data_IF_748742681514
#
_entry.id   IF_748742681514
#
_cell.length_a   1.000
_cell.length_b   1.000
_cell.length_c   1.000
_cell.angle_alpha   90.00
_cell.angle_beta   90.00
_cell.angle_gamma   90.00
#
_symmetry.space_group_name_H-M   'P 1'
#
loop_
_entity.id
_entity.type
_entity.pdbx_description
1 polymer ?
#
# COMPACT_ATOMS: atom_id res chain seq x y z
N UNK A 1 -13.66 12.84 15.20
CA UNK A 1 -12.45 13.33 14.38
C UNK A 1 -12.44 12.42 12.80
N UNK A 2 -13.01 13.39 12.26
CA UNK A 2 -13.12 12.94 10.28
C UNK A 2 -11.18 12.67 10.14
N UNK A 3 -11.06 11.60 10.46
CA UNK A 3 -9.75 11.43 9.58
C UNK A 3 -9.87 11.34 8.15
N UNK A 4 -8.93 12.16 7.66
CA UNK A 4 -8.52 12.21 5.95
C UNK A 4 -7.80 11.47 5.73
N UNK A 5 -9.26 10.24 4.69
CA UNK A 5 -8.66 9.24 4.48
C UNK A 5 -7.81 9.42 3.38
N UNK A 6 -6.77 8.70 3.45
CA UNK A 6 -5.32 8.69 3.01
C UNK A 6 -5.24 7.49 1.83
N UNK A 7 -4.66 8.30 0.44
CA UNK A 7 -4.37 7.08 -0.67
C UNK A 7 -3.08 6.93 -1.48
N UNK A 8 -3.03 5.76 -2.07
CA UNK A 8 -2.08 5.56 -2.70
C UNK A 8 -2.30 5.99 -4.19
N UNK A 9 -2.13 5.77 -5.31
CA UNK A 9 -2.61 5.75 -6.55
C UNK A 9 -1.42 5.32 -7.53
N UNK A 10 -2.28 3.98 -7.91
CA UNK A 10 -1.27 2.59 -8.72
C UNK A 10 -1.33 3.51 -10.62
N UNK A 11 0.07 3.95 -11.19
CA UNK A 11 0.40 4.57 -12.03
C UNK A 11 0.35 3.56 -12.85
N UNK A 12 1.35 2.33 -12.46
CA UNK A 12 1.61 1.30 -13.36
C UNK A 12 0.77 -0.05 -12.98
N UNK A 13 1.07 -1.06 -13.06
CA UNK A 13 0.35 -2.53 -13.12
C UNK A 13 1.66 -2.92 -12.67
N UNK A 14 1.33 -3.45 -11.09
CA UNK A 14 2.12 -4.21 -10.45
C UNK A 14 1.55 -5.32 -9.66
N UNK A 15 2.57 -6.51 -10.23
CA UNK A 15 2.88 -7.81 -10.32
C UNK A 15 3.71 -8.37 -9.14
N UNK A 16 3.18 -8.81 -8.07
CA UNK A 16 3.96 -9.84 -7.52
C UNK A 16 3.95 -10.89 -7.82
N UNK A 17 5.44 -11.78 -7.79
CA UNK A 17 5.97 -13.12 -8.30
C UNK A 17 4.87 -13.93 -7.54
N UNK A 18 4.46 -15.14 -8.00
CA UNK A 18 3.38 -16.11 -7.33
C UNK A 18 4.17 -16.69 -6.43
N UNK A 19 5.32 -16.86 -6.22
CA UNK A 19 6.55 -17.13 -4.94
C UNK A 19 6.42 -16.48 -3.84
N UNK A 20 5.92 -15.17 -3.51
CA UNK A 20 6.47 -14.49 -2.33
C UNK A 20 4.63 -14.05 -2.36
N UNK A 21 3.79 -13.24 -3.12
CA UNK A 21 2.34 -13.02 -3.04
C UNK A 21 1.59 -12.93 -3.91
N UNK A 22 0.44 -13.35 -4.16
CA UNK A 22 -0.81 -13.51 -5.25
C UNK A 22 -1.11 -11.66 -5.34
N UNK A 23 -0.36 -10.75 -5.50
CA UNK A 23 -0.75 -9.34 -5.88
C UNK A 23 -0.70 -8.87 -6.68
N UNK A 24 -1.70 -9.16 -7.62
CA UNK A 24 -2.18 -7.92 -8.87
C UNK A 24 -2.69 -6.98 -8.40
N UNK A 25 -1.96 -5.84 -9.07
CA UNK A 25 -2.55 -4.22 -8.61
C UNK A 25 -2.95 -3.87 -10.37
N UNK A 26 -3.73 -3.66 -10.80
CA UNK A 26 -3.88 -3.03 -12.20
C UNK A 26 -3.62 -1.15 -11.74
N UNK A 27 -3.43 -0.86 -12.83
CA UNK A 27 -2.96 0.57 -13.42
C UNK A 27 -4.52 1.12 -12.93
N UNK A 28 -4.22 2.05 -12.29
CA UNK A 28 -6.09 3.09 -11.89
C UNK A 28 -6.21 2.39 -10.73
N UNK A 29 -5.44 1.59 -9.72
CA UNK A 29 -6.24 1.55 -8.57
C UNK A 29 -5.69 2.11 -7.69
N UNK A 30 -6.76 2.22 -6.84
CA UNK A 30 -6.67 3.43 -5.30
C UNK A 30 -6.39 2.51 -4.35
N UNK A 31 -5.14 2.61 -3.43
CA UNK A 31 -4.94 2.11 -2.03
C UNK A 31 -4.98 2.80 -1.18
N UNK A 32 -6.57 2.61 -0.25
CA UNK A 32 -6.40 3.16 1.12
C UNK A 32 -6.07 2.38 2.24
N UNK A 33 -4.65 3.67 2.81
CA UNK A 33 -3.86 3.58 3.33
C UNK A 33 -3.93 2.85 4.88
N UNK A 34 -5.74 3.67 5.02
CA UNK A 34 -6.35 2.97 6.57
C UNK A 34 -6.39 1.55 7.03
N UNK A 35 -6.73 0.97 5.31
CA UNK A 35 -7.93 -0.15 4.80
C UNK A 35 -6.23 -1.83 4.55
N UNK A 36 -5.25 -1.27 4.02
CA UNK A 36 -4.26 -2.06 3.54
C UNK A 36 -3.53 -2.73 4.38
N UNK A 37 -3.45 -3.73 4.06
CA UNK A 37 -2.83 -4.79 5.31
C UNK A 37 -1.70 -4.91 5.22
N UNK A 38 -0.83 -5.19 5.80
CA UNK A 38 0.98 -5.02 5.77
C UNK A 38 1.89 -5.58 5.19
N UNK A 39 1.52 -7.03 4.32
CA UNK A 39 1.91 -7.24 3.26
C UNK A 39 1.68 -6.43 2.03
N UNK A 40 0.59 -6.26 1.84
CA UNK A 40 0.50 -5.05 0.78
C UNK A 40 0.97 -3.49 0.44
N UNK A 41 1.07 -3.51 1.92
CA UNK A 41 1.65 -2.14 2.01
C UNK A 41 3.33 -1.85 1.70
N UNK A 42 4.00 -3.68 2.25
CA UNK A 42 5.43 -4.00 1.75
C UNK A 42 5.22 -4.30 0.31
N UNK A 43 4.94 -4.73 -0.16
CA UNK A 43 4.87 -4.91 -1.54
C UNK A 43 5.27 -3.51 -2.43
N UNK A 44 4.28 -2.91 -1.87
CA UNK A 44 3.83 -1.26 -2.78
C UNK A 44 4.77 -0.40 -2.26
N UNK A 45 5.83 -0.35 -1.74
CA UNK A 45 6.77 0.37 -0.79
C UNK A 45 8.00 -0.62 -1.43
N UNK A 46 8.18 -1.60 -1.69
CA UNK A 46 9.11 -2.38 -2.29
C UNK A 46 9.34 -1.91 -4.07
N UNK A 47 7.97 -2.08 -4.87
CA UNK A 47 7.77 -1.81 -6.17
C UNK A 47 8.45 -0.17 -6.23
N UNK A 48 7.57 0.88 -5.47
CA UNK A 48 8.16 2.11 -5.08
C UNK A 48 9.65 2.40 -5.29
N UNK A 49 10.47 1.27 -4.69
CA UNK A 49 11.74 1.77 -4.22
C UNK A 49 12.78 1.11 -6.02
N UNK A 50 11.63 -0.18 -6.51
CA UNK A 50 12.38 -0.48 -8.00
C UNK A 50 11.65 0.90 -8.92
N UNK A 51 10.89 1.39 -9.44
CA UNK A 51 10.19 2.18 -10.03
C UNK A 51 9.66 3.33 -8.92
N UNK A 52 9.97 4.33 -8.89
CA UNK A 52 9.40 5.81 -8.01
C UNK A 52 8.02 6.13 -9.05
N UNK A 53 8.40 5.97 -10.31
CA UNK A 53 6.67 6.50 -11.04
C UNK A 53 5.87 5.48 -11.37
N UNK A 54 6.20 4.32 -10.41
CA UNK A 54 4.94 3.18 -10.34
C UNK A 54 3.65 3.30 -9.35
N UNK A 55 3.85 4.69 -8.41
CA UNK A 55 2.47 4.91 -7.36
C UNK A 55 2.85 6.35 -7.50
N UNK A 56 1.56 7.15 -6.82
CA UNK A 56 1.61 8.50 -6.85
C UNK A 56 0.75 9.06 -5.71
N UNK A 57 0.49 9.93 -5.22
CA UNK A 57 -0.56 10.62 -4.15
C UNK A 57 0.46 10.50 -2.80
N UNK A 58 0.05 10.01 -1.72
CA UNK A 58 0.36 9.48 -0.31
C UNK A 58 1.62 8.78 0.13
N UNK A 59 2.26 8.95 -0.98
CA UNK A 59 3.36 7.71 -0.65
C UNK A 59 4.39 8.21 0.26
N UNK A 60 4.76 8.69 1.04
CA UNK A 60 5.24 9.44 2.33
C UNK A 60 4.68 8.73 2.82
N UNK A 61 3.33 9.01 3.13
CA UNK A 61 2.58 7.99 4.54
C UNK A 61 2.65 6.71 4.36
N UNK A 62 2.62 6.24 2.99
CA UNK A 62 3.15 4.60 2.67
C UNK A 62 4.06 4.03 3.33
N UNK A 63 5.29 4.72 3.79
CA UNK A 63 6.58 4.83 4.11
C UNK A 63 6.89 4.99 5.36
N UNK A 64 5.66 5.72 5.87
CA UNK A 64 5.39 5.74 7.78
C UNK A 64 4.64 4.75 8.36
N UNK A 65 4.23 4.06 7.77
CA UNK A 65 3.26 3.10 7.87
C UNK A 65 4.36 1.81 8.69
N UNK A 66 3.75 1.20 9.56
CA UNK A 66 4.91 0.89 10.47
C UNK A 66 4.00 -0.66 11.00
N UNK A 67 4.74 -1.70 11.67
CA UNK A 67 4.25 -3.18 11.70
C UNK A 67 2.92 -2.96 13.10
N UNK A 68 3.38 -1.99 13.51
CA UNK A 68 2.25 -1.68 15.20
C UNK A 68 1.16 -0.99 14.29
N UNK A 69 1.36 -0.45 13.15
CA UNK A 69 -0.12 0.23 12.66
C UNK A 69 -1.33 -0.47 12.46
N UNK A 70 -0.74 -1.83 12.22
CA UNK A 70 -1.78 -2.83 11.73
C UNK A 70 -2.25 -3.88 12.47
N UNK A 71 -0.99 -3.92 13.62
CA UNK A 71 -1.40 -4.58 14.51
C UNK A 71 -2.55 -4.53 15.31
N UNK A 72 -2.76 -3.53 15.74
CA UNK A 72 -4.33 -2.10 16.31
C UNK A 72 -5.12 -1.78 15.39
N UNK A 73 -4.82 -2.11 13.99
CA UNK A 73 -6.38 -2.63 14.06
C UNK A 73 -7.53 -3.98 13.46
N UNK A 74 -6.10 -5.25 13.90
CA UNK A 74 -6.92 -6.53 14.24
C UNK A 74 -7.80 -6.32 15.46
N UNK A 75 -7.12 -5.27 16.50
CA UNK A 75 -7.91 -5.11 17.68
C UNK A 75 -9.19 -4.46 17.43
N UNK A 76 -9.61 -3.80 16.54
CA UNK A 76 -10.33 -3.01 16.16
C UNK A 76 -12.04 -3.26 15.84
N UNK A 77 -11.76 -4.51 15.52
CA UNK A 77 -12.69 -5.23 14.84
C UNK A 77 -13.11 -6.02 15.64
#
# INVERSE_FOLDING_TARGET
MKTKREFVFVQKALFSPISKSDFDIGKGALVDLELVTEALAEFLKLEYIKDSTCLSGNVLRLFQLRKVDFINREFQE
#
